data_IF_807117311908
#
_entry.id   IF_807117311908
#
_cell.length_a   1.000
_cell.length_b   1.000
_cell.length_c   1.000
_cell.angle_alpha   90.00
_cell.angle_beta   90.00
_cell.angle_gamma   90.00
#
_symmetry.space_group_name_H-M   'P 1'
#
loop_
_entity.id
_entity.type
_entity.pdbx_description
1 polymer ?
#
# COMPACT_ATOMS: atom_id res chain seq x y z
N UNK A 1 -54.05 -133.06 78.65
CA UNK A 1 -55.43 -132.32 78.54
C UNK A 1 -55.91 -132.48 77.33
N UNK A 2 -55.28 -132.38 75.77
CA UNK A 2 -56.21 -132.87 74.60
C UNK A 2 -56.50 -133.72 75.08
N UNK A 3 -55.92 -135.14 74.85
CA UNK A 3 -56.23 -136.55 74.70
C UNK A 3 -56.86 -136.66 76.23
N UNK A 4 -56.89 -136.66 77.24
CA UNK A 4 -57.58 -136.16 78.33
C UNK A 4 -58.95 -135.61 78.12
N UNK A 5 -59.20 -134.93 77.35
CA UNK A 5 -60.44 -134.34 77.10
C UNK A 5 -60.98 -135.22 75.89
N UNK A 6 -60.53 -136.39 75.00
CA UNK A 6 -60.78 -137.61 74.31
C UNK A 6 -61.67 -138.41 75.05
N UNK A 7 -60.66 -138.73 75.70
CA UNK A 7 -60.99 -140.07 76.43
C UNK A 7 -62.40 -139.83 77.40
N UNK A 8 -62.39 -139.21 77.77
CA UNK A 8 -63.97 -138.93 78.80
C UNK A 8 -64.99 -138.64 78.09
N UNK A 9 -64.98 -137.74 76.49
CA UNK A 9 -66.38 -137.89 75.52
C UNK A 9 -66.72 -139.20 75.07
N UNK A 10 -65.45 -140.55 74.53
CA UNK A 10 -65.30 -141.42 73.62
C UNK A 10 -65.91 -142.78 74.76
N UNK A 11 -66.21 -142.60 76.18
CA UNK A 11 -66.54 -143.13 76.69
C UNK A 11 -67.80 -142.66 77.33
N UNK A 12 -68.47 -141.80 77.01
CA UNK A 12 -69.84 -140.82 77.01
C UNK A 12 -71.13 -141.29 75.64
N UNK A 13 -70.19 -141.87 74.59
CA UNK A 13 -70.95 -141.70 73.64
C UNK A 13 -71.41 -143.33 73.58
N UNK A 14 -70.32 -143.85 74.14
CA UNK A 14 -70.55 -145.53 73.71
C UNK A 14 -71.38 -146.19 75.07
N UNK A 15 -71.72 -145.20 76.16
CA UNK A 15 -72.59 -145.51 77.04
C UNK A 15 -74.10 -144.97 76.85
N UNK A 16 -74.36 -144.18 75.66
CA UNK A 16 -75.58 -143.29 75.17
C UNK A 16 -76.25 -144.24 74.22
N UNK A 17 -74.95 -145.41 73.37
CA UNK A 17 -75.39 -146.02 72.16
C UNK A 17 -75.57 -147.43 73.21
N UNK A 18 -75.27 -147.70 74.21
CA UNK A 18 -75.57 -148.92 74.69
C UNK A 18 -76.90 -149.22 75.20
N UNK A 19 -77.25 -147.47 75.69
CA UNK A 19 -79.01 -147.56 76.61
C UNK A 19 -79.93 -147.70 75.77
N UNK A 20 -79.63 -146.84 74.23
CA UNK A 20 -80.82 -146.89 73.22
C UNK A 20 -81.04 -148.50 72.77
N UNK A 21 -80.02 -149.36 72.74
CA UNK A 21 -80.14 -150.52 72.47
C UNK A 21 -80.81 -151.28 73.54
N UNK A 22 -81.31 -151.14 74.75
CA UNK A 22 -82.15 -151.50 75.68
C UNK A 22 -83.33 -151.00 75.45
N UNK A 23 -83.78 -149.91 75.74
CA UNK A 23 -84.89 -149.84 75.36
C UNK A 23 -85.94 -150.73 74.37
N UNK A 24 -84.98 -150.00 73.23
CA UNK A 24 -85.78 -150.61 71.79
C UNK A 24 -85.58 -152.36 71.76
N UNK A 25 -85.05 -153.10 73.21
CA UNK A 25 -85.44 -154.52 73.16
C UNK A 25 -86.32 -155.09 74.06
N UNK A 26 -87.15 -153.76 75.11
CA UNK A 26 -88.16 -154.02 75.95
C UNK A 26 -89.64 -153.38 75.30
N UNK A 27 -89.16 -152.64 73.88
CA UNK A 27 -90.70 -152.27 73.79
C UNK A 27 -91.05 -153.54 72.62
N UNK A 28 -89.92 -154.35 72.12
CA UNK A 28 -90.21 -155.17 71.00
C UNK A 28 -91.21 -156.54 71.99
N UNK A 29 -90.96 -157.13 73.45
CA UNK A 29 -91.98 -157.93 74.60
C UNK A 29 -92.89 -157.60 74.85
N UNK A 30 -93.81 -156.71 74.00
CA UNK A 30 -95.17 -156.43 74.60
C UNK A 30 -95.56 -155.42 74.03
N UNK A 31 -96.11 -155.62 72.72
CA UNK A 31 -97.41 -155.54 71.37
C UNK A 31 -96.98 -156.12 70.06
N UNK A 32 -97.76 -157.15 69.72
CA UNK A 32 -98.63 -157.58 68.87
C UNK A 32 -98.18 -156.76 67.10
N UNK A 33 -98.09 -158.40 66.61
CA UNK A 33 -97.95 -158.06 65.05
C UNK A 33 -98.41 -156.97 64.35
N UNK A 34 -99.02 -156.05 64.46
CA UNK A 34 -99.72 -154.79 63.46
C UNK A 34 -98.69 -153.52 63.28
N UNK A 35 -97.89 -153.65 64.53
CA UNK A 35 -97.19 -152.08 64.93
C UNK A 35 -96.15 -152.44 63.66
N UNK A 36 -94.69 -153.30 62.91
CA UNK A 36 -94.07 -153.81 62.81
C UNK A 36 -94.26 -153.46 61.02
N UNK A 37 -95.13 -153.48 60.69
CA UNK A 37 -94.82 -153.37 59.41
C UNK A 37 -95.47 -151.71 59.05
N UNK A 38 -95.99 -150.67 59.45
CA UNK A 38 -96.04 -149.67 59.24
C UNK A 38 -95.23 -148.54 59.07
N UNK A 39 -93.33 -149.34 60.26
CA UNK A 39 -92.22 -148.13 60.05
C UNK A 39 -91.63 -148.73 59.06
N UNK A 40 -91.33 -149.47 58.76
CA UNK A 40 -90.79 -150.30 57.81
C UNK A 40 -90.72 -149.39 56.30
N UNK A 41 -92.88 -149.34 56.13
CA UNK A 41 -93.16 -148.73 54.79
C UNK A 41 -92.46 -147.02 54.95
N UNK A 42 -92.72 -146.04 56.26
CA UNK A 42 -91.86 -144.64 56.15
C UNK A 42 -90.78 -144.56 56.01
N UNK A 43 -89.89 -145.64 56.52
CA UNK A 43 -88.10 -145.52 55.88
C UNK A 43 -87.70 -145.66 54.55
N UNK A 44 -88.66 -146.72 53.94
CA UNK A 44 -88.77 -146.70 52.94
C UNK A 44 -89.24 -145.53 51.89
N UNK A 45 -89.78 -144.90 52.16
CA UNK A 45 -90.35 -143.73 51.52
C UNK A 45 -89.61 -142.48 51.73
N UNK A 46 -88.84 -142.25 52.90
CA UNK A 46 -88.09 -141.05 52.90
C UNK A 46 -86.62 -141.45 52.16
N UNK A 47 -86.26 -142.55 52.20
CA UNK A 47 -85.39 -142.65 51.64
C UNK A 47 -85.51 -142.48 49.73
N UNK A 48 -86.66 -142.58 49.17
CA UNK A 48 -86.80 -142.37 47.72
C UNK A 48 -87.07 -140.93 47.46
N UNK A 49 -87.50 -140.39 48.98
CA UNK A 49 -87.45 -138.52 48.29
C UNK A 49 -86.06 -137.99 48.30
N UNK A 50 -85.01 -138.42 49.17
CA UNK A 50 -84.05 -138.05 49.08
C UNK A 50 -82.72 -138.11 48.26
N UNK A 51 -83.16 -139.85 47.49
CA UNK A 51 -82.23 -139.67 46.21
C UNK A 51 -82.97 -139.19 45.27
N UNK A 52 -84.33 -138.34 45.10
CA UNK A 52 -84.88 -137.57 43.94
C UNK A 52 -84.38 -135.74 44.43
N UNK A 53 -84.42 -135.47 45.30
CA UNK A 53 -83.87 -134.22 45.65
C UNK A 53 -82.27 -134.17 45.16
N UNK A 54 -81.26 -135.30 45.19
CA UNK A 54 -79.93 -135.17 44.51
C UNK A 54 -79.64 -135.37 43.32
N UNK A 55 -80.90 -135.91 42.76
CA UNK A 55 -81.26 -135.92 41.42
C UNK A 55 -81.55 -134.45 40.22
N UNK A 56 -82.55 -133.79 41.43
CA UNK A 56 -83.19 -132.44 40.81
C UNK A 56 -81.84 -131.79 41.12
N UNK A 57 -80.66 -131.68 41.92
CA UNK A 57 -80.03 -130.95 42.19
C UNK A 57 -78.83 -130.47 41.10
N UNK A 58 -78.59 -131.89 40.48
CA UNK A 58 -77.56 -132.09 39.95
C UNK A 58 -77.54 -131.30 38.65
N UNK A 59 -79.00 -131.69 38.10
CA UNK A 59 -79.16 -131.62 36.61
C UNK A 59 -79.61 -129.86 36.64
N UNK A 60 -80.15 -128.89 37.85
CA UNK A 60 -80.34 -127.39 37.75
C UNK A 60 -78.80 -126.93 37.72
N UNK A 61 -77.46 -127.42 37.79
CA UNK A 61 -76.08 -127.10 38.17
C UNK A 61 -75.51 -127.25 36.31
N UNK A 62 -75.94 -128.39 35.90
CA UNK A 62 -75.66 -128.66 34.22
C UNK A 62 -76.43 -127.42 33.77
N UNK A 63 -77.25 -127.14 33.76
CA UNK A 63 -78.23 -126.21 32.85
C UNK A 63 -77.78 -124.72 33.26
N UNK A 64 -77.38 -124.55 34.30
CA UNK A 64 -76.82 -122.87 34.88
C UNK A 64 -75.47 -122.91 33.90
N UNK A 65 -74.67 -124.17 34.02
CA UNK A 65 -73.03 -123.66 33.26
C UNK A 65 -73.39 -123.65 31.25
N UNK A 66 -74.85 -124.07 30.84
CA UNK A 66 -74.55 -123.88 29.41
C UNK A 66 -75.11 -122.66 29.25
N UNK A 67 -75.95 -122.15 30.00
CA UNK A 67 -76.74 -120.73 29.70
C UNK A 67 -75.34 -120.17 30.20
N UNK A 68 -74.24 -119.73 30.91
CA UNK A 68 -73.06 -118.90 30.86
C UNK A 68 -72.66 -119.08 29.80
N UNK A 69 -72.24 -120.35 29.50
CA UNK A 69 -71.25 -120.50 27.89
C UNK A 69 -71.70 -120.01 26.86
N UNK A 70 -72.97 -119.90 26.71
CA UNK A 70 -73.88 -119.22 25.31
C UNK A 70 -73.81 -117.87 25.32
N UNK A 71 -74.19 -116.99 26.93
CA UNK A 71 -74.12 -115.73 26.78
C UNK A 71 -72.36 -115.19 26.14
N UNK A 72 -71.98 -115.83 26.80
CA UNK A 72 -70.70 -115.73 26.86
C UNK A 72 -70.01 -115.58 25.59
N UNK A 73 -70.23 -116.49 24.07
CA UNK A 73 -70.13 -116.33 23.12
C UNK A 73 -71.05 -115.76 22.07
N UNK A 74 -72.90 -115.36 22.45
CA UNK A 74 -73.11 -113.84 21.91
C UNK A 74 -72.39 -112.67 22.24
N UNK A 75 -71.75 -112.53 23.20
CA UNK A 75 -71.23 -111.21 23.50
C UNK A 75 -69.44 -111.11 23.14
N UNK A 76 -68.99 -112.20 22.59
CA UNK A 76 -68.12 -112.00 21.79
C UNK A 76 -68.26 -111.65 20.30
N UNK A 77 -69.34 -112.24 19.61
CA UNK A 77 -69.68 -111.89 18.47
C UNK A 77 -70.19 -110.14 18.16
N UNK A 78 -70.77 -109.92 19.05
CA UNK A 78 -71.48 -108.83 19.47
C UNK A 78 -70.13 -107.70 19.74
N UNK A 79 -68.79 -107.86 19.70
CA UNK A 79 -67.80 -106.88 20.07
C UNK A 79 -67.17 -107.00 18.54
N UNK A 80 -66.85 -108.13 17.89
CA UNK A 80 -66.06 -108.47 17.01
C UNK A 80 -66.77 -107.75 15.65
N UNK A 81 -68.05 -107.43 15.42
CA UNK A 81 -68.72 -107.11 14.78
C UNK A 81 -68.59 -105.34 14.62
N UNK A 82 -68.51 -104.50 16.03
CA UNK A 82 -68.37 -103.23 16.19
C UNK A 82 -67.36 -103.02 15.49
N UNK A 83 -65.65 -104.12 16.01
CA UNK A 83 -64.81 -103.10 15.81
C UNK A 83 -64.45 -102.87 14.32
N UNK A 84 -65.03 -103.86 13.56
CA UNK A 84 -64.79 -104.26 11.64
C UNK A 84 -65.64 -102.98 10.92
N UNK A 85 -66.85 -102.32 11.79
CA UNK A 85 -66.97 -101.34 11.16
C UNK A 85 -66.37 -99.75 11.84
N UNK A 86 -65.60 -99.95 12.89
CA UNK A 86 -65.00 -98.79 12.97
C UNK A 86 -63.25 -99.05 12.07
N UNK A 87 -62.63 -99.82 11.96
CA UNK A 87 -61.67 -100.05 10.78
C UNK A 87 -61.92 -99.14 9.25
N UNK A 88 -63.08 -99.58 8.59
CA UNK A 88 -63.90 -99.06 7.21
C UNK A 88 -63.61 -97.50 7.23
N UNK A 89 -64.28 -96.98 8.59
CA UNK A 89 -64.55 -95.97 8.37
C UNK A 89 -62.94 -94.96 8.17
N UNK A 90 -61.92 -95.16 9.35
CA UNK A 90 -60.63 -94.70 9.24
C UNK A 90 -60.20 -94.95 8.22
N UNK A 91 -60.12 -96.30 7.07
CA UNK A 91 -59.26 -96.00 6.33
C UNK A 91 -60.00 -95.20 5.13
N UNK A 92 -60.98 -95.08 5.03
CA UNK A 92 -61.77 -94.36 4.15
C UNK A 92 -61.49 -92.72 4.28
N UNK A 93 -61.78 -92.36 5.28
CA UNK A 93 -61.18 -90.82 5.58
C UNK A 93 -59.21 -90.72 5.80
N UNK A 94 -59.12 -91.61 5.84
CA UNK A 94 -57.04 -91.46 5.81
C UNK A 94 -57.05 -91.07 4.14
N UNK A 95 -57.61 -92.50 3.04
CA UNK A 95 -57.21 -92.08 1.29
C UNK A 95 -58.01 -90.63 1.08
N UNK A 96 -59.06 -90.11 1.88
CA UNK A 96 -59.37 -89.15 1.06
C UNK A 96 -58.69 -87.45 1.36
N UNK A 97 -57.77 -88.16 2.63
CA UNK A 97 -57.06 -86.83 3.22
C UNK A 97 -55.67 -86.91 2.34
N UNK A 98 -54.91 -88.02 2.07
CA UNK A 98 -54.20 -88.16 0.99
C UNK A 98 -53.92 -87.69 -0.67
N UNK A 99 -54.88 -87.55 -0.87
CA UNK A 99 -55.30 -87.20 -2.31
C UNK A 99 -55.68 -85.47 -2.09
N UNK A 100 -56.30 -84.92 -1.23
CA UNK A 100 -56.21 -83.52 -1.03
C UNK A 100 -55.27 -82.71 -0.73
N UNK A 101 -54.18 -83.84 -0.22
CA UNK A 101 -52.53 -82.91 0.12
C UNK A 101 -51.60 -83.09 -0.58
N UNK A 102 -51.99 -84.08 -1.52
CA UNK A 102 -51.13 -84.52 -3.05
C UNK A 102 -51.24 -82.81 -3.73
N UNK A 103 -52.65 -83.09 -4.07
CA UNK A 103 -53.33 -81.82 -4.62
C UNK A 103 -52.71 -80.51 -4.26
N UNK A 104 -52.72 -80.00 -3.28
CA UNK A 104 -52.22 -79.25 -2.80
C UNK A 104 -50.82 -79.02 -2.89
N UNK A 105 -49.51 -80.07 -2.80
CA UNK A 105 -48.59 -80.06 -3.31
C UNK A 105 -48.04 -79.70 -4.48
N UNK A 106 -49.02 -80.25 -5.88
CA UNK A 106 -48.77 -79.88 -7.17
C UNK A 106 -48.91 -78.82 -7.54
N UNK A 107 -50.27 -78.26 -7.02
CA UNK A 107 -50.24 -76.80 -7.24
C UNK A 107 -49.74 -75.73 -7.02
N UNK A 108 -48.97 -76.34 -5.49
CA UNK A 108 -47.76 -74.96 -4.77
C UNK A 108 -46.66 -75.25 -5.85
N UNK A 109 -46.29 -76.35 -6.50
CA UNK A 109 -45.47 -76.61 -6.78
C UNK A 109 -45.21 -76.02 -8.65
N UNK A 110 -46.28 -76.14 -9.27
CA UNK A 110 -46.68 -75.25 -10.39
C UNK A 110 -46.38 -73.91 -10.43
N UNK A 111 -47.11 -73.32 -9.12
CA UNK A 111 -46.78 -71.82 -8.73
C UNK A 111 -45.57 -71.53 -8.46
N UNK A 112 -44.86 -72.18 -7.78
CA UNK A 112 -43.35 -71.62 -7.77
C UNK A 112 -42.36 -71.99 -9.01
N UNK A 113 -43.00 -72.96 -9.52
CA UNK A 113 -42.08 -72.63 -11.12
C UNK A 113 -42.37 -71.35 -12.09
N UNK A 114 -43.74 -71.04 -12.12
CA UNK A 114 -44.35 -70.39 -12.65
C UNK A 114 -43.45 -68.95 -12.48
N UNK A 115 -43.86 -68.14 -10.74
CA UNK A 115 -43.08 -67.42 -10.04
C UNK A 115 -41.55 -67.44 -10.58
N UNK A 116 -41.01 -68.53 -10.73
CA UNK A 116 -39.75 -68.57 -10.65
C UNK A 116 -39.22 -68.24 -12.66
N UNK A 117 -39.98 -69.00 -13.28
CA UNK A 117 -39.95 -68.46 -14.67
C UNK A 117 -40.19 -66.58 -14.90
N UNK A 118 -41.36 -66.18 -14.06
CA UNK A 118 -41.36 -64.49 -14.31
C UNK A 118 -40.26 -63.93 -14.07
N UNK A 119 -39.66 -64.14 -12.71
CA UNK A 119 -38.57 -63.54 -12.09
C UNK A 119 -37.52 -63.49 -12.73
N UNK A 120 -37.20 -64.51 -13.73
CA UNK A 120 -35.81 -64.70 -14.47
C UNK A 120 -36.25 -63.71 -15.47
N UNK A 121 -37.69 -63.81 -15.94
CA UNK A 121 -37.87 -62.59 -16.96
C UNK A 121 -37.32 -61.09 -17.00
N UNK A 122 -37.71 -60.79 -15.34
CA UNK A 122 -37.49 -59.77 -15.14
C UNK A 122 -36.64 -59.25 -15.33
N UNK A 123 -35.96 -60.27 -13.94
CA UNK A 123 -34.04 -60.00 -14.39
C UNK A 123 -33.31 -59.51 -15.56
N UNK A 124 -34.06 -60.24 -16.56
CA UNK A 124 -33.40 -60.34 -17.95
C UNK A 124 -33.66 -58.75 -18.02
N UNK A 125 -34.63 -58.47 -17.81
CA UNK A 125 -35.25 -56.81 -18.58
C UNK A 125 -34.64 -55.83 -17.47
N UNK A 126 -34.55 -55.95 -16.35
CA UNK A 126 -33.31 -55.38 -15.79
C UNK A 126 -32.04 -55.14 -16.10
N UNK A 127 -31.47 -56.40 -15.99
CA UNK A 127 -30.23 -56.22 -17.22
C UNK A 127 -30.05 -55.63 -18.39
N UNK A 128 -31.02 -55.71 -19.05
CA UNK A 128 -31.41 -55.09 -20.79
C UNK A 128 -31.53 -53.55 -20.57
N UNK A 129 -32.22 -53.00 -19.82
CA UNK A 129 -32.54 -51.66 -19.44
C UNK A 129 -31.34 -51.06 -18.89
N UNK A 130 -30.55 -51.89 -17.84
CA UNK A 130 -29.70 -51.24 -16.98
C UNK A 130 -28.38 -51.00 -18.32
N UNK A 131 -28.36 -51.88 -18.86
CA UNK A 131 -27.32 -51.69 -20.24
C UNK A 131 -27.30 -50.64 -21.09
N UNK A 132 -28.92 -50.41 -21.45
CA UNK A 132 -29.55 -49.36 -22.33
C UNK A 132 -29.37 -47.79 -21.43
N UNK A 133 -29.49 -47.88 -20.36
CA UNK A 133 -29.32 -47.05 -19.62
C UNK A 133 -27.83 -46.14 -19.46
N UNK A 134 -26.47 -47.44 -19.38
CA UNK A 134 -25.30 -47.04 -19.22
C UNK A 134 -24.81 -46.38 -21.12
N UNK A 135 -25.47 -46.80 -21.74
CA UNK A 135 -25.52 -46.22 -23.13
C UNK A 135 -25.44 -44.77 -23.41
N UNK A 136 -26.92 -44.92 -23.11
CA UNK A 136 -27.38 -43.39 -23.05
C UNK A 136 -26.45 -42.49 -22.32
N UNK A 137 -26.28 -42.50 -20.98
CA UNK A 137 -25.33 -42.04 -19.99
C UNK A 137 -23.89 -41.66 -20.61
N UNK A 138 -23.37 -42.52 -21.36
CA UNK A 138 -21.56 -42.08 -21.80
C UNK A 138 -22.05 -41.64 -22.89
N UNK A 139 -23.11 -41.69 -24.20
CA UNK A 139 -23.43 -40.76 -24.98
C UNK A 139 -24.17 -39.56 -24.45
N UNK A 140 -24.70 -39.08 -23.52
CA UNK A 140 -25.15 -38.15 -23.50
C UNK A 140 -24.18 -37.21 -22.75
N UNK A 141 -22.95 -38.04 -22.02
CA UNK A 141 -22.08 -37.44 -21.35
C UNK A 141 -21.09 -36.87 -22.61
N UNK A 142 -20.75 -37.41 -23.26
CA UNK A 142 -19.75 -37.83 -24.63
C UNK A 142 -20.10 -36.10 -25.17
N UNK A 143 -21.43 -36.07 -25.70
CA UNK A 143 -22.25 -34.73 -26.09
C UNK A 143 -21.74 -33.83 -25.32
N UNK A 144 -22.46 -33.87 -24.49
CA UNK A 144 -22.09 -32.28 -23.24
C UNK A 144 -20.42 -31.98 -23.00
N UNK A 145 -19.86 -32.92 -23.27
CA UNK A 145 -18.18 -32.77 -23.13
C UNK A 145 -17.52 -32.12 -24.59
N UNK A 146 -18.10 -32.43 -25.58
CA UNK A 146 -17.67 -32.19 -26.86
C UNK A 146 -18.44 -30.31 -27.35
N UNK A 147 -19.62 -30.34 -26.51
CA UNK A 147 -19.93 -29.26 -27.03
C UNK A 147 -19.47 -28.31 -26.22
N UNK A 148 -19.35 -28.56 -24.32
CA UNK A 148 -18.41 -27.69 -24.05
C UNK A 148 -17.05 -27.77 -24.60
N UNK A 149 -15.83 -28.14 -25.01
CA UNK A 149 -14.95 -28.10 -25.85
C UNK A 149 -14.83 -27.22 -26.77
N UNK A 150 -15.92 -27.60 -27.79
CA UNK A 150 -16.39 -26.68 -28.91
C UNK A 150 -16.78 -25.22 -28.63
N UNK A 151 -17.29 -24.87 -27.54
CA UNK A 151 -17.49 -23.58 -26.61
C UNK A 151 -16.11 -22.78 -26.23
N UNK A 152 -15.93 -23.61 -25.90
CA UNK A 152 -14.58 -23.06 -25.36
C UNK A 152 -13.30 -22.97 -26.00
N UNK A 153 -13.25 -23.60 -27.36
CA UNK A 153 -12.44 -23.16 -28.25
C UNK A 153 -12.56 -22.28 -29.21
N UNK A 154 -14.58 -22.05 -29.35
CA UNK A 154 -14.85 -20.42 -29.61
C UNK A 154 -14.48 -19.26 -28.70
N UNK A 155 -15.01 -19.54 -27.47
CA UNK A 155 -14.08 -18.51 -26.76
C UNK A 155 -13.16 -18.48 -27.05
N UNK A 156 -11.66 -18.97 -26.86
CA UNK A 156 -10.18 -18.89 -26.98
C UNK A 156 -10.20 -18.25 -28.33
N UNK A 157 -11.04 -18.18 -29.41
CA UNK A 157 -10.43 -17.78 -30.78
C UNK A 157 -11.11 -16.38 -30.70
N UNK A 158 -12.33 -16.22 -29.86
CA UNK A 158 -12.32 -14.64 -29.72
C UNK A 158 -12.10 -14.31 -28.71
N UNK A 159 -11.20 -14.56 -27.57
CA UNK A 159 -10.72 -13.82 -26.86
C UNK A 159 -9.00 -13.69 -27.54
N UNK A 160 -8.47 -14.66 -28.15
CA UNK A 160 -7.02 -14.29 -28.80
C UNK A 160 -7.59 -13.22 -29.95
N UNK A 161 -8.53 -13.13 -31.07
CA UNK A 161 -8.51 -12.22 -31.71
C UNK A 161 -9.46 -10.65 -31.17
N UNK A 162 -10.24 -10.53 -29.92
CA UNK A 162 -9.95 -9.43 -29.09
C UNK A 162 -8.53 -8.42 -28.58
N UNK A 163 -7.87 -9.66 -28.35
CA UNK A 163 -6.62 -9.41 -27.49
C UNK A 163 -5.39 -8.61 -28.51
N UNK A 164 -5.39 -9.55 -30.17
CA UNK A 164 -4.81 -8.47 -30.92
C UNK A 164 -5.38 -7.76 -31.01
N UNK A 165 -6.68 -7.21 -31.23
CA UNK A 165 -7.16 -6.02 -31.48
C UNK A 165 -6.96 -4.66 -30.42
N UNK A 166 -6.81 -5.29 -29.10
CA UNK A 166 -6.76 -3.83 -28.27
C UNK A 166 -5.10 -4.29 -28.46
N UNK A 167 -4.06 -4.94 -28.68
CA UNK A 167 -2.61 -4.75 -28.89
C UNK A 167 -2.58 -3.68 -29.77
N UNK A 168 -3.16 -3.79 -31.04
CA UNK A 168 -3.55 -2.82 -32.11
C UNK A 168 -3.63 -1.45 -32.04
N UNK A 169 -4.80 -1.14 -30.73
CA UNK A 169 -4.97 -0.38 -30.62
C UNK A 169 -4.26 0.53 -29.28
N UNK A 170 -3.83 -0.23 -28.52
CA UNK A 170 -2.52 0.30 -27.69
C UNK A 170 -1.51 0.77 -28.67
N UNK A 171 -0.75 0.15 -29.24
CA UNK A 171 -0.07 0.22 -30.24
C UNK A 171 -0.15 1.65 -30.94
N UNK A 172 -1.64 1.97 -31.49
CA UNK A 172 -1.87 3.01 -32.29
C UNK A 172 -1.67 4.63 -30.78
N UNK A 173 -2.12 4.28 -30.48
CA UNK A 173 -2.34 5.23 -28.72
C UNK A 173 -0.89 5.58 -28.75
N UNK A 174 -0.29 4.22 -27.87
CA UNK A 174 1.61 4.97 -27.74
C UNK A 174 2.02 6.01 -28.93
N UNK A 175 1.68 5.29 -30.05
CA UNK A 175 2.42 6.01 -31.40
C UNK A 175 2.01 7.78 -31.48
N UNK A 176 0.56 7.88 -31.36
CA UNK A 176 0.00 8.91 -30.94
C UNK A 176 0.56 9.96 -29.92
N UNK A 177 0.61 9.28 -29.24
CA UNK A 177 1.08 9.69 -27.74
C UNK A 177 2.50 10.15 -27.93
N UNK A 178 3.61 9.42 -28.29
CA UNK A 178 4.84 9.65 -28.71
C UNK A 178 4.89 10.81 -29.62
N UNK A 179 4.24 10.98 -30.80
CA UNK A 179 4.04 12.13 -31.64
C UNK A 179 3.99 13.15 -31.30
N UNK A 180 2.64 13.22 -30.58
CA UNK A 180 2.21 14.65 -29.73
C UNK A 180 3.32 14.89 -28.56
N UNK A 181 3.91 13.99 -27.69
CA UNK A 181 5.07 14.60 -26.63
C UNK A 181 6.29 15.10 -27.54
N UNK A 182 6.40 14.52 -28.67
CA UNK A 182 7.29 14.95 -29.79
C UNK A 182 7.10 16.40 -30.20
N UNK A 183 6.07 16.36 -30.98
CA UNK A 183 5.91 18.18 -31.44
C UNK A 183 5.92 18.70 -29.88
N UNK A 184 5.20 18.79 -28.77
CA UNK A 184 5.56 19.62 -27.37
C UNK A 184 6.35 19.95 -27.38
N UNK A 185 7.60 19.01 -27.23
CA UNK A 185 8.73 19.36 -27.11
C UNK A 185 9.76 20.05 -27.77
N UNK A 186 9.00 20.08 -28.84
CA UNK A 186 9.78 20.37 -30.31
C UNK A 186 9.23 22.09 -30.13
N UNK A 187 7.58 22.35 -29.67
CA UNK A 187 7.30 23.44 -28.99
C UNK A 187 8.34 24.39 -28.20
N UNK A 188 7.89 23.93 -26.96
CA UNK A 188 8.56 23.88 -25.92
C UNK A 188 10.34 24.57 -26.28
N UNK A 189 10.95 23.73 -26.87
CA UNK A 189 12.17 23.74 -27.36
C UNK A 189 12.42 25.39 -28.24
N UNK A 190 11.75 25.70 -29.10
CA UNK A 190 11.50 26.54 -30.07
C UNK A 190 11.40 27.74 -29.06
N UNK A 191 10.16 27.91 -28.42
CA UNK A 191 9.62 28.67 -27.56
C UNK A 191 10.80 29.27 -26.58
N UNK A 192 11.46 28.35 -26.03
CA UNK A 192 12.62 28.23 -25.17
C UNK A 192 13.30 29.27 -25.94
N UNK A 193 14.09 28.69 -26.90
CA UNK A 193 14.93 29.43 -27.84
C UNK A 193 14.75 31.10 -27.89
N UNK A 194 13.38 31.10 -28.60
CA UNK A 194 13.07 32.77 -29.14
C UNK A 194 13.26 33.48 -27.60
N UNK A 195 12.26 32.88 -26.60
CA UNK A 195 12.76 33.69 -25.06
C UNK A 195 14.39 34.17 -24.84
N UNK A 196 15.10 32.83 -25.00
CA UNK A 196 16.93 33.29 -24.51
C UNK A 196 17.12 34.14 -25.66
N UNK A 197 16.77 34.07 -27.18
CA UNK A 197 17.00 34.95 -28.24
C UNK A 197 16.87 36.87 -27.43
N UNK A 198 15.47 37.18 -27.22
CA UNK A 198 14.73 37.98 -26.35
C UNK A 198 15.45 38.58 -25.63
N UNK A 199 16.19 37.70 -24.46
CA UNK A 199 16.46 37.86 -23.35
C UNK A 199 18.06 38.67 -23.14
N UNK A 200 18.91 37.76 -24.62
CA UNK A 200 19.98 38.28 -24.75
C UNK A 200 20.37 39.79 -25.77
N UNK A 201 19.12 39.95 -25.99
CA UNK A 201 18.74 40.97 -27.19
C UNK A 201 19.08 42.07 -26.18
N UNK A 202 17.67 42.15 -25.17
CA UNK A 202 17.66 43.11 -24.41
C UNK A 202 18.95 43.28 -23.38
N UNK A 203 19.82 42.23 -22.97
CA UNK A 203 20.75 42.14 -22.12
C UNK A 203 21.80 42.96 -22.75
N UNK A 204 21.76 42.77 -24.15
CA UNK A 204 22.68 43.73 -24.82
C UNK A 204 22.72 45.16 -24.85
N UNK A 205 21.22 45.72 -24.78
CA UNK A 205 20.64 46.98 -25.15
C UNK A 205 20.70 47.51 -23.90
N UNK A 206 20.78 46.92 -22.19
CA UNK A 206 21.38 47.66 -20.96
C UNK A 206 22.60 47.29 -20.72
N UNK A 207 23.18 46.58 -21.06
CA UNK A 207 24.79 46.62 -21.68
C UNK A 207 25.27 48.06 -22.68
N UNK A 208 24.79 48.08 -23.26
CA UNK A 208 25.33 49.26 -24.45
C UNK A 208 24.79 50.83 -23.57
N UNK A 209 23.50 50.85 -23.17
CA UNK A 209 23.24 51.93 -22.33
C UNK A 209 23.58 52.62 -21.12
N UNK A 210 24.24 51.01 -20.23
CA UNK A 210 25.29 50.82 -19.36
C UNK A 210 26.90 51.75 -20.11
N UNK A 211 27.48 51.18 -20.80
CA UNK A 211 28.57 52.01 -20.61
C UNK A 211 28.28 53.29 -21.35
N UNK A 212 27.17 53.59 -22.31
CA UNK A 212 26.87 55.09 -22.67
C UNK A 212 27.00 56.25 -21.54
N UNK A 213 26.54 55.53 -20.06
CA UNK A 213 25.89 56.26 -18.85
C UNK A 213 27.42 56.20 -18.05
N UNK A 214 28.37 55.57 -18.30
CA UNK A 214 29.64 55.45 -17.75
C UNK A 214 30.55 56.57 -18.40
N UNK A 215 30.13 56.19 -19.73
CA UNK A 215 31.41 57.30 -20.37
C UNK A 215 30.63 59.04 -20.06
N UNK A 216 29.08 58.81 -20.10
CA UNK A 216 29.10 60.35 -19.62
C UNK A 216 29.63 60.19 -17.91
N UNK A 217 29.21 59.81 -17.25
CA UNK A 217 29.55 60.24 -15.84
C UNK A 217 31.36 60.20 -15.11
N UNK A 218 32.14 59.55 -16.38
CA UNK A 218 33.70 59.72 -16.68
C UNK A 218 33.82 61.00 -17.18
N UNK A 219 33.16 61.35 -18.19
CA UNK A 219 33.48 62.84 -18.79
C UNK A 219 32.63 63.80 -18.14
N UNK A 220 32.02 63.87 -16.86
CA UNK A 220 31.22 65.11 -16.19
C UNK A 220 32.24 65.34 -14.54
N UNK A 221 32.36 64.07 -14.27
CA UNK A 221 33.63 64.19 -13.27
C UNK A 221 35.08 64.47 -13.95
N UNK A 222 35.57 64.10 -14.56
CA UNK A 222 36.76 64.83 -15.29
C UNK A 222 36.41 66.62 -15.79
N UNK A 223 34.95 66.57 -16.31
CA UNK A 223 34.87 68.77 -16.25
C UNK A 223 35.08 68.98 -15.24
N UNK A 224 34.28 67.94 -13.62
CA UNK A 224 34.53 68.70 -12.61
C UNK A 224 36.14 68.76 -12.02
N UNK A 225 36.75 68.21 -12.42
CA UNK A 225 37.98 68.05 -11.87
C UNK A 225 38.83 69.34 -12.53
N UNK A 226 38.64 69.56 -14.17
CA UNK A 226 39.32 70.68 -14.73
C UNK A 226 39.06 71.62 -14.32
N UNK A 227 37.46 72.09 -14.25
CA UNK A 227 36.91 73.16 -13.42
C UNK A 227 37.43 73.78 -11.78
N UNK A 228 37.85 72.74 -11.00
CA UNK A 228 38.58 73.00 -10.58
C UNK A 228 40.14 73.08 -9.70
N UNK A 229 40.76 72.72 -11.10
CA UNK A 229 42.42 72.85 -11.58
C UNK A 229 42.02 74.77 -12.00
N UNK A 230 41.29 74.41 -12.77
CA UNK A 230 40.84 75.87 -13.10
C UNK A 230 40.53 77.23 -12.26
N UNK A 231 39.92 76.77 -11.58
CA UNK A 231 39.51 78.10 -10.45
C UNK A 231 40.99 78.09 -9.75
N UNK A 232 42.07 76.97 -9.37
CA UNK A 232 42.99 77.41 -8.82
C UNK A 232 44.10 78.17 -9.25
N UNK A 233 44.07 78.31 -11.02
CA UNK A 233 44.38 78.62 -11.56
C UNK A 233 44.71 80.63 -11.62
N UNK A 234 42.92 80.92 -12.02
CA UNK A 234 42.57 82.00 -11.62
C UNK A 234 42.94 82.80 -9.93
N UNK A 235 42.79 81.71 -9.21
CA UNK A 235 42.98 82.33 -7.77
C UNK A 235 44.93 83.04 -7.51
N UNK A 236 45.63 81.87 -8.49
CA UNK A 236 47.10 82.44 -8.77
C UNK A 236 47.57 83.85 -9.49
N UNK A 237 46.35 83.70 -10.43
CA UNK A 237 46.50 84.69 -11.22
C UNK A 237 46.04 86.48 -10.58
N UNK A 238 44.27 86.16 -10.03
CA UNK A 238 44.15 87.27 -9.34
C UNK A 238 45.37 87.34 -8.26
N UNK A 239 46.06 87.37 -7.70
CA UNK A 239 46.86 87.45 -6.94
C UNK A 239 48.03 88.63 -7.65
N UNK A 240 48.15 88.15 -9.13
CA UNK A 240 48.90 89.63 -9.53
C UNK A 240 48.54 91.05 -9.54
N UNK A 241 47.24 91.21 -9.05
CA UNK A 241 46.57 92.67 -8.97
C UNK A 241 47.06 92.82 -7.50
N UNK A 242 47.52 92.18 -6.40
CA UNK A 242 47.93 92.51 -5.51
C UNK A 242 49.36 92.52 -4.86
N UNK A 243 49.94 91.95 -5.84
CA UNK A 243 51.28 91.57 -6.03
C UNK A 243 51.95 93.26 -6.84
N UNK A 244 51.25 93.41 -8.05
CA UNK A 244 51.78 94.85 -8.75
C UNK A 244 51.35 96.41 -7.32
N UNK A 245 50.15 96.23 -7.18
CA UNK A 245 49.66 97.27 -6.37
C UNK A 245 51.40 97.48 -5.11
N UNK A 246 51.86 96.28 -4.57
CA UNK A 246 52.60 96.08 -3.65
C UNK A 246 54.10 96.74 -4.55
N UNK A 247 54.02 96.46 -5.34
CA UNK A 247 55.27 96.34 -6.32
C UNK A 247 55.44 97.82 -6.48
N UNK A 248 54.50 99.03 -6.89
CA UNK A 248 54.15 99.93 -7.53
C UNK A 248 54.47 100.80 -6.20
N UNK A 249 54.38 100.55 -4.76
CA UNK A 249 54.29 101.39 -3.55
C UNK A 249 56.34 101.02 -3.26
N UNK A 250 56.84 99.90 -4.20
CA UNK A 250 58.00 99.57 -3.47
C UNK A 250 58.89 100.57 -4.37
N UNK A 251 58.42 100.13 -5.70
CA UNK A 251 59.46 100.79 -6.90
C UNK A 251 59.34 102.73 -6.87
N UNK A 252 58.82 102.87 -6.28
CA UNK A 252 58.67 104.65 -6.18
C UNK A 252 60.07 104.65 -5.25
N UNK A 253 60.41 103.61 -4.15
CA UNK A 253 61.36 103.93 -3.48
C UNK A 253 62.84 103.21 -3.82
N UNK A 254 62.69 102.07 -4.34
CA UNK A 254 63.98 101.53 -4.96
C UNK A 254 64.49 102.55 -6.08
N UNK A 255 63.69 103.46 -7.02
CA UNK A 255 63.88 103.92 -8.24
C UNK A 255 64.46 105.19 -8.23
N UNK A 256 64.47 105.60 -6.84
CA UNK A 256 64.84 106.99 -6.28
C UNK A 256 66.27 106.96 -6.85
N UNK A 257 66.83 107.92 -7.35
CA UNK A 257 67.89 108.77 -7.68
C UNK A 257 68.76 108.61 -6.36
N UNK A 258 70.15 108.53 -6.50
CA UNK A 258 70.77 108.47 -4.99
C UNK A 258 70.31 110.39 -4.19
N UNK A 259 70.30 111.64 -5.23
CA UNK A 259 70.23 112.67 -4.17
C UNK A 259 68.73 112.45 -3.92
N UNK A 260 67.18 111.90 -4.77
CA UNK A 260 66.00 111.60 -4.01
C UNK A 260 66.08 111.13 -3.03
N UNK A 261 67.07 109.85 -3.01
CA UNK A 261 66.87 108.69 -1.71
C UNK A 261 67.87 109.12 -0.85
N UNK A 262 68.63 110.08 -0.60
CA UNK A 262 69.50 110.63 0.88
C UNK A 262 68.21 111.55 1.49
N UNK A 263 67.37 111.76 0.61
CA UNK A 263 66.20 112.88 1.09
C UNK A 263 65.20 112.34 1.54
N UNK A 264 64.68 111.04 1.67
CA UNK A 264 63.51 110.73 1.85
C UNK A 264 63.54 109.92 3.33
N UNK A 265 62.21 110.68 3.81
CA UNK A 265 62.26 110.18 5.40
C UNK A 265 62.60 108.54 5.71
N UNK A 266 63.08 108.13 6.94
CA UNK A 266 63.74 107.32 7.01
C UNK A 266 62.18 106.45 7.77
N UNK A 267 60.72 107.20 7.89
CA UNK A 267 59.73 106.39 8.16
C UNK A 267 59.09 106.14 6.54
N UNK A 268 59.82 106.67 5.11
CA UNK A 268 59.15 105.56 3.92
C UNK A 268 59.91 104.57 3.62
N UNK A 269 61.24 104.54 3.94
CA UNK A 269 61.99 103.09 4.07
C UNK A 269 62.30 101.96 4.71
N UNK A 270 61.32 102.66 5.81
CA UNK A 270 60.89 101.50 7.07
C UNK A 270 59.41 100.54 6.67
N UNK A 271 58.95 102.11 5.96
CA UNK A 271 57.44 101.18 5.43
C UNK A 271 57.89 100.32 3.69
N UNK A 272 58.79 100.86 3.21
CA UNK A 272 59.16 100.00 1.52
C UNK A 272 59.68 98.61 2.58
N UNK A 273 60.47 98.84 3.82
CA UNK A 273 60.85 97.44 3.76
C UNK A 273 59.91 96.34 4.67
N UNK A 274 58.44 97.23 5.06
CA UNK A 274 56.76 96.00 5.23
C UNK A 274 56.83 95.83 3.76
N UNK A 275 56.93 96.49 2.85
CA UNK A 275 55.66 96.65 1.64
C UNK A 275 56.60 95.15 1.10
N UNK A 276 57.98 95.06 0.97
CA UNK A 276 58.74 93.85 0.65
C UNK A 276 58.42 92.61 1.59
N UNK A 277 58.52 92.67 2.86
CA UNK A 277 58.18 91.91 3.67
C UNK A 277 56.51 91.37 2.93
N UNK A 278 55.87 92.64 2.64
CA UNK A 278 54.30 91.31 2.61
C UNK A 278 54.38 91.05 0.95
N UNK A 279 55.23 91.88 0.33
CA UNK A 279 55.40 91.24 -1.35
C UNK A 279 55.97 89.94 -1.34
N UNK A 280 56.86 89.47 -0.38
CA UNK A 280 57.78 88.30 -0.32
C UNK A 280 56.14 86.91 -0.02
N UNK A 281 55.32 87.82 1.64
CA UNK A 281 54.33 86.68 1.80
C UNK A 281 53.05 86.11 0.73
N UNK A 282 52.89 87.24 -0.41
CA UNK A 282 52.11 86.70 -1.55
C UNK A 282 52.94 86.04 -2.32
N UNK A 283 53.86 86.20 -3.12
CA UNK A 283 54.91 85.06 -3.71
C UNK A 283 54.56 83.69 -3.07
N UNK A 284 54.89 83.43 -1.87
CA UNK A 284 54.99 82.47 -0.93
C UNK A 284 53.38 81.67 -0.83
N UNK A 285 52.57 82.64 -0.81
CA UNK A 285 51.17 82.42 -1.47
C UNK A 285 50.73 81.59 -2.62
N UNK A 286 51.36 82.57 -3.68
CA UNK A 286 51.62 81.92 -4.61
C UNK A 286 51.99 80.66 -4.97
N UNK A 287 53.14 80.26 -4.19
CA UNK A 287 54.17 79.22 -4.24
C UNK A 287 52.88 78.29 -3.89
N UNK A 288 52.58 77.98 -2.89
CA UNK A 288 51.65 77.39 -1.77
C UNK A 288 50.38 76.84 -3.30
N UNK A 289 49.43 78.25 -3.70
CA UNK A 289 48.72 77.59 -4.33
C UNK A 289 49.12 77.11 -5.80
N UNK A 290 50.06 77.03 -6.42
CA UNK A 290 50.86 76.42 -7.53
C UNK A 290 51.21 74.92 -6.81
N UNK A 291 51.35 74.69 -5.83
CA UNK A 291 51.27 73.11 -5.08
C UNK A 291 50.14 72.65 -4.98
N UNK A 292 49.52 73.56 -4.58
CA UNK A 292 47.65 72.76 -4.97
C UNK A 292 47.51 72.42 -6.38
N UNK A 293 47.81 73.43 -7.29
CA UNK A 293 47.38 73.28 -8.79
C UNK A 293 47.93 71.70 -8.74
N UNK A 294 49.73 71.63 -8.64
CA UNK A 294 50.36 70.40 -8.70
C UNK A 294 49.99 68.75 -8.28
N UNK A 295 49.07 69.20 -6.83
CA UNK A 295 48.21 67.90 -6.43
C UNK A 295 46.77 67.60 -6.63
N UNK A 296 46.15 68.63 -7.39
CA UNK A 296 45.27 68.39 -8.26
C UNK A 296 45.31 67.73 -9.52
N UNK A 297 45.98 68.38 -10.25
CA UNK A 297 46.63 67.26 -11.46
C UNK A 297 47.00 65.90 -11.12
N UNK A 298 47.58 65.92 -10.45
CA UNK A 298 48.09 64.14 -10.04
C UNK A 298 47.19 63.66 -8.82
N UNK A 299 46.14 64.27 -8.36
CA UNK A 299 45.31 63.33 -7.46
C UNK A 299 43.99 63.05 -8.38
N UNK A 300 43.68 64.17 -8.87
CA UNK A 300 42.50 64.09 -10.10
C UNK A 300 42.67 63.39 -11.54
N UNK A 301 43.53 62.78 -11.89
CA UNK A 301 43.96 61.95 -13.04
C UNK A 301 43.75 62.51 -14.21
N UNK A 302 43.78 63.79 -14.36
CA UNK A 302 43.92 64.63 -15.59
C UNK A 302 45.62 64.25 -16.42
N UNK A 303 45.60 62.74 -16.60
CA UNK A 303 47.15 63.10 -17.70
C UNK A 303 47.49 63.36 -18.80
N UNK A 304 46.25 63.68 -19.57
CA UNK A 304 46.48 64.82 -20.39
C UNK A 304 47.09 66.32 -20.52
N UNK A 305 47.16 66.83 -19.07
CA UNK A 305 47.53 68.05 -18.76
C UNK A 305 49.03 68.47 -18.28
N UNK A 306 49.68 68.68 -19.48
CA UNK A 306 50.97 69.14 -18.77
C UNK A 306 51.17 71.05 -18.56
N UNK A 307 51.42 70.78 -17.29
CA UNK A 307 51.57 72.28 -16.11
C UNK A 307 52.80 71.97 -15.63
N UNK A 308 53.64 70.83 -15.25
CA UNK A 308 54.46 70.64 -13.78
C UNK A 308 55.42 71.57 -14.33
N UNK A 309 56.33 71.80 -15.51
CA UNK A 309 57.28 72.53 -16.21
C UNK A 309 56.61 74.13 -15.87
N UNK A 310 55.62 74.39 -16.87
CA UNK A 310 55.81 75.94 -16.04
C UNK A 310 54.79 76.03 -14.86
N UNK A 311 54.83 75.18 -14.01
CA UNK A 311 54.50 75.47 -13.04
C UNK A 311 56.14 75.58 -11.94
N UNK A 312 57.28 74.80 -11.85
CA UNK A 312 58.50 74.72 -11.79
C UNK A 312 59.14 75.77 -12.06
N UNK A 313 58.77 76.36 -13.55
CA UNK A 313 59.48 77.32 -13.52
C UNK A 313 58.99 78.61 -12.78
N UNK A 314 57.87 78.73 -13.00
CA UNK A 314 56.98 79.85 -11.85
C UNK A 314 57.48 79.74 -10.24
N UNK A 315 57.70 78.27 -9.69
CA UNK A 315 58.31 78.91 -8.60
C UNK A 315 60.21 78.65 -8.77
N UNK A 316 60.53 78.69 -9.47
CA UNK A 316 61.92 78.65 -9.89
C UNK A 316 62.55 80.42 -9.55
N UNK A 317 61.33 81.02 -10.62
CA UNK A 317 61.16 82.89 -10.65
C UNK A 317 60.30 83.13 -8.79
N UNK A 318 59.80 82.53 -8.46
CA UNK A 318 59.80 83.12 -7.16
C UNK A 318 61.05 82.81 -5.81
N UNK A 319 61.68 81.60 -6.26
CA UNK A 319 62.71 81.39 -5.25
C UNK A 319 63.69 82.84 -5.65
N UNK A 320 64.15 82.95 -7.06
CA UNK A 320 64.92 84.23 -7.48
C UNK A 320 64.72 85.76 -6.91
N UNK A 321 63.26 85.55 -6.52
CA UNK A 321 62.74 87.12 -5.68
C UNK A 321 63.33 87.10 -4.14
N UNK A 322 63.75 85.92 -3.89
CA UNK A 322 63.41 85.39 -2.39
C UNK A 322 64.78 86.01 -1.90
N UNK A 323 66.06 85.59 -2.60
CA UNK A 323 67.52 86.62 -2.95
C UNK A 323 67.44 87.84 -3.08
N UNK A 324 66.76 88.33 -3.99
CA UNK A 324 66.92 89.90 -4.29
C UNK A 324 66.00 91.20 -2.98
N UNK A 325 64.91 90.74 -2.70
CA UNK A 325 64.07 90.82 -1.82
C UNK A 325 65.14 90.94 -0.30
N UNK A 326 65.43 89.85 0.06
CA UNK A 326 66.41 89.95 1.41
C UNK A 326 67.46 90.35 1.62
N UNK A 327 68.47 90.72 -0.01
CA UNK A 327 69.32 92.23 -0.37
C UNK A 327 68.78 93.72 0.07
N UNK A 328 67.64 93.52 -0.88
CA UNK A 328 66.82 95.11 -0.73
C UNK A 328 66.39 95.37 0.70
N UNK A 329 66.00 94.44 1.48
CA UNK A 329 65.28 94.53 2.76
C UNK A 329 66.66 95.36 3.63
N UNK A 330 67.84 94.58 3.25
CA UNK A 330 69.11 94.93 4.14
C UNK A 330 69.72 96.26 3.98
N UNK A 331 69.89 96.16 2.84
CA UNK A 331 70.04 98.33 2.21
C UNK A 331 68.92 99.05 2.50
N UNK A 332 68.27 98.61 2.95
CA UNK A 332 66.84 99.59 3.49
C UNK A 332 66.87 100.48 5.48
N UNK A 333 67.55 98.90 5.98
CA UNK A 333 67.59 99.03 7.29
C UNK A 333 69.25 99.81 7.46
N UNK A 334 70.61 99.35 6.44
CA UNK A 334 71.53 100.19 6.58
C UNK A 334 71.68 101.97 6.12
N UNK A 335 71.39 102.23 7.61
CA UNK A 335 71.62 104.09 7.98
C UNK A 335 72.97 104.63 6.63
N UNK A 336 72.80 105.59 5.93
CA UNK A 336 73.54 106.05 4.93
C UNK A 336 74.16 105.52 3.78
N UNK A 337 73.63 104.28 3.65
CA UNK A 337 73.57 103.44 2.08
C UNK A 337 72.75 103.41 1.33
N UNK A 338 72.94 104.08 -0.21
CA UNK A 338 72.57 104.24 -1.01
C UNK A 338 71.99 103.03 -1.84
N UNK A 339 70.57 102.97 -2.44
CA UNK A 339 70.11 101.20 -2.68
C UNK A 339 71.10 101.09 -4.04
N UNK A 340 71.57 99.67 -4.16
CA UNK A 340 71.52 99.06 -5.58
C UNK A 340 71.04 98.81 -6.49
N UNK A 341 71.21 100.01 -7.46
CA UNK A 341 70.91 100.37 -8.77
C UNK A 341 70.47 99.14 -9.27
N UNK A 342 71.51 98.09 -9.64
CA UNK A 342 72.04 96.93 -10.43
C UNK A 342 70.61 95.73 -9.67
N UNK A 343 70.21 95.81 -8.37
CA UNK A 343 69.38 95.23 -7.67
C UNK A 343 67.84 95.60 -7.42
N UNK A 344 67.79 96.52 -7.78
CA UNK A 344 66.87 97.12 -8.00
C UNK A 344 66.41 96.84 -9.12
N UNK A 345 67.08 96.86 -10.58
CA UNK A 345 66.61 96.22 -12.01
C UNK A 345 66.14 95.30 -11.84
N UNK A 346 67.52 94.33 -11.40
CA UNK A 346 67.04 92.94 -11.35
C UNK A 346 65.98 92.26 -10.58
N UNK A 347 65.59 93.07 -9.12
CA UNK A 347 63.67 93.24 -9.20
C UNK A 347 62.64 93.43 -10.05
N UNK A 348 62.73 94.67 -10.67
CA UNK A 348 62.19 94.99 -11.33
C UNK A 348 61.82 93.57 -13.02
N UNK A 349 63.03 93.28 -12.99
CA UNK A 349 63.01 92.59 -14.11
C UNK A 349 62.27 91.09 -14.27
N UNK A 350 62.60 90.50 -12.69
CA UNK A 350 62.18 89.85 -12.33
C UNK A 350 60.31 89.69 -12.31
N UNK A 351 60.06 90.68 -11.68
CA UNK A 351 58.34 90.96 -12.05
C UNK A 351 57.87 90.64 -12.97
N UNK A 352 58.00 91.52 -14.45
CA UNK A 352 57.92 91.53 -15.90
C UNK A 352 57.87 89.65 -16.31
N UNK A 353 58.86 89.19 -15.86
CA UNK A 353 59.42 87.62 -16.13
C UNK A 353 57.76 86.76 -15.26
N UNK A 354 57.89 86.81 -14.20
CA UNK A 354 56.96 86.27 -13.33
C UNK A 354 55.79 86.68 -13.75
N UNK A 355 54.96 87.69 -14.03
CA UNK A 355 53.80 88.15 -14.01
C UNK A 355 53.59 87.63 -15.93
N UNK A 356 54.20 87.46 -16.66
CA UNK A 356 54.18 87.08 -18.16
C UNK A 356 53.97 85.62 -17.98
N UNK A 357 54.98 85.03 -16.88
CA UNK A 357 54.76 83.25 -16.78
C UNK A 357 53.36 83.24 -16.35
N UNK A 358 52.68 84.01 -15.42
CA UNK A 358 51.70 83.57 -14.70
C UNK A 358 50.62 83.81 -15.59
N UNK A 359 50.63 84.94 -16.26
CA UNK A 359 49.73 84.99 -17.18
C UNK A 359 49.33 84.11 -18.14
N UNK A 360 50.81 83.75 -18.75
CA UNK A 360 50.54 82.51 -19.61
C UNK A 360 50.55 81.02 -19.38
N UNK A 361 50.33 81.01 -18.00
CA UNK A 361 49.43 79.75 -17.48
C UNK A 361 48.03 79.66 -18.11
N UNK A 362 47.71 78.54 -19.14
CA UNK A 362 46.77 78.19 -20.26
C UNK A 362 45.73 77.65 -19.00
N UNK A 363 44.27 77.70 -19.31
CA UNK A 363 43.38 77.55 -18.17
C UNK A 363 43.59 75.80 -19.29
N UNK A 364 43.02 74.96 -18.59
CA UNK A 364 42.69 73.36 -18.84
C UNK A 364 41.15 73.79 -19.76
N UNK A 365 41.38 73.04 -20.98
CA UNK A 365 40.07 73.15 -21.31
C UNK A 365 39.20 72.27 -20.96
N UNK A 366 37.99 72.41 -21.33
CA UNK A 366 36.97 71.50 -20.69
C UNK A 366 36.12 71.03 -22.10
N UNK A 367 36.45 69.45 -21.94
CA UNK A 367 36.17 68.82 -23.27
C UNK A 367 34.29 68.30 -23.64
N UNK A 368 34.11 69.87 -22.91
CA UNK A 368 32.06 69.92 -23.10
C UNK A 368 31.18 69.42 -24.22
N UNK A 369 32.34 69.61 -25.17
CA UNK A 369 31.96 68.48 -27.27
C UNK A 369 31.95 67.14 -26.68
N UNK A 370 33.10 66.48 -25.72
CA UNK A 370 32.90 64.85 -26.16
C UNK A 370 31.79 64.84 -25.03
N UNK A 371 31.38 65.51 -24.13
CA UNK A 371 30.17 65.46 -23.23
C UNK A 371 28.63 65.59 -23.64
N UNK A 372 28.91 66.39 -24.91
CA UNK A 372 27.54 66.33 -25.88
C UNK A 372 27.61 65.62 -26.85
N UNK A 373 28.26 64.89 -27.34
CA UNK A 373 28.81 63.88 -28.35
C UNK A 373 28.39 62.48 -27.88
N UNK A 374 28.53 62.31 -26.42
CA UNK A 374 28.27 61.17 -25.83
C UNK A 374 26.87 61.04 -25.60
N UNK A 375 26.37 62.03 -25.27
CA UNK A 375 24.90 62.16 -24.72
C UNK A 375 24.14 62.31 -26.11
N UNK A 376 24.43 62.89 -27.18
CA UNK A 376 23.90 62.68 -28.50
C UNK A 376 24.30 61.02 -28.83
N UNK A 377 25.30 60.49 -28.49
CA UNK A 377 25.36 59.61 -28.87
C UNK A 377 24.29 58.30 -28.07
N UNK A 378 23.93 58.71 -27.23
CA UNK A 378 23.09 57.70 -26.05
C UNK A 378 22.08 58.03 -26.45
N UNK A 379 21.33 59.11 -26.58
CA UNK A 379 19.94 59.49 -27.29
C UNK A 379 20.13 58.94 -28.79
N UNK A 380 20.77 58.81 -29.98
CA UNK A 380 20.57 58.26 -31.09
C UNK A 380 20.62 56.61 -30.79
N UNK A 381 21.40 56.35 -29.85
CA UNK A 381 21.08 55.07 -29.72
C UNK A 381 20.45 54.52 -28.77
N UNK A 382 19.63 55.06 -28.08
CA UNK A 382 18.16 54.53 -27.55
C UNK A 382 16.59 55.32 -28.04
N UNK A 383 16.65 55.68 -29.13
CA UNK A 383 15.81 55.77 -29.64
C UNK A 383 15.02 54.97 -30.55
N UNK A 384 14.05 54.24 -30.30
CA UNK A 384 13.41 53.31 -31.62
C UNK A 384 13.27 53.47 -32.40
N UNK A 385 13.96 51.77 -33.28
CA UNK A 385 14.34 52.42 -34.84
C UNK A 385 12.31 52.47 -34.95
N UNK A 386 12.11 53.21 -35.39
CA UNK A 386 10.79 53.66 -35.67
C UNK A 386 10.80 53.25 -37.31
N UNK A 387 11.43 53.17 -37.97
CA UNK A 387 11.86 51.96 -39.44
C UNK A 387 10.74 50.44 -38.89
N UNK A 388 11.57 49.86 -37.99
CA UNK A 388 10.59 48.95 -37.89
C UNK A 388 9.27 48.17 -37.12
N UNK A 389 8.93 49.41 -36.73
CA UNK A 389 7.31 49.32 -36.21
C UNK A 389 6.43 50.17 -37.30
N UNK A 390 6.98 50.57 -38.56
CA UNK A 390 6.48 50.92 -39.26
C UNK A 390 5.97 50.06 -40.48
N UNK A 391 6.72 48.74 -40.10
CA UNK A 391 6.63 47.53 -41.46
C UNK A 391 5.76 46.27 -40.93
N UNK A 392 5.22 46.27 -39.38
CA UNK A 392 4.60 46.16 -38.94
C UNK A 392 2.87 45.59 -38.60
N UNK A 393 2.44 46.97 -39.26
CA UNK A 393 0.76 47.58 -38.89
C UNK A 393 0.44 47.26 -40.87
#
# INVERSE_FOLDING_TARGET
MERIKREAAENRDREAEELAQKEIREIKSTASSKLSEGLSHERTQHLKNLKKEEEEREDFMKKYQQLKEEEARKHQEKLAQKLAQAEERVNDAGSKCDVVTQMALDKLMDASLQINEEYKKIEKEIVEANAQNAVIEVDVTRRCFDEVDAQKDKDEFLSEKRSEELIKQHIAIQKEEEAVFSAERAQRKENATLTIAEIRNDLKEQQKIGMFNLAIQQSANDRKNRARVNAKIMEVKNLLEELDRWFMKISGVLEATPEIYEKLKSNKKAATRCHLGRFSEILSSISTKLSEVEQNLASLELKDVEMDDVIRAIKTQISSFGQVIAYLRLMLELDGVNIDSAKAKEFAALKSTLFDSINGMKLVPENRRAIQAQIQQRQEGTMPNVEIQAIEN
#
